data_IF_337149729670
#
_entry.id   IF_337149729670
#
_cell.length_a   1.000
_cell.length_b   1.000
_cell.length_c   1.000
_cell.angle_alpha   90.00
_cell.angle_beta   90.00
_cell.angle_gamma   90.00
#
_symmetry.space_group_name_H-M   'P 1'
#
loop_
_entity.id
_entity.type
_entity.pdbx_description
1 polymer ?
#
# COMPACT_ATOMS: atom_id res chain seq x y z
N UNK A 1 12.01 25.03 -30.65
CA UNK A 1 11.54 25.13 -29.14
C UNK A 1 11.43 23.75 -28.16
N UNK A 2 11.96 22.61 -27.95
CA UNK A 2 12.20 21.64 -26.97
C UNK A 2 11.54 21.90 -25.90
N UNK A 3 10.28 20.76 -26.10
CA UNK A 3 9.35 20.73 -25.09
C UNK A 3 9.83 19.75 -24.38
N UNK A 4 10.47 20.18 -23.20
CA UNK A 4 10.92 19.31 -22.16
C UNK A 4 9.83 19.56 -21.28
N UNK A 5 9.23 18.16 -21.51
CA UNK A 5 7.70 17.23 -20.74
C UNK A 5 8.69 17.35 -19.14
N UNK A 6 8.20 17.92 -18.05
CA UNK A 6 8.42 17.49 -16.52
C UNK A 6 8.93 15.79 -16.61
N UNK A 7 9.61 15.30 -15.72
CA UNK A 7 9.61 13.99 -15.81
C UNK A 7 8.35 13.87 -14.79
N UNK A 8 7.94 12.41 -15.17
CA UNK A 8 6.60 11.94 -14.82
C UNK A 8 7.10 12.00 -13.69
N UNK A 9 6.22 12.07 -12.79
CA UNK A 9 6.43 11.49 -11.62
C UNK A 9 6.65 10.19 -10.77
N UNK A 10 6.98 9.83 -10.33
CA UNK A 10 7.39 8.13 -9.57
C UNK A 10 6.61 7.60 -9.34
N UNK A 11 6.76 6.33 -8.43
CA UNK A 11 5.66 5.71 -7.47
C UNK A 11 7.11 5.55 -6.50
N UNK A 12 6.51 6.40 -5.49
CA UNK A 12 7.51 6.46 -4.69
C UNK A 12 7.30 5.88 -3.55
N UNK A 13 6.59 5.12 -3.39
CA UNK A 13 6.36 4.28 -1.86
C UNK A 13 4.87 4.15 -2.13
N UNK A 14 4.08 3.26 -0.98
CA UNK A 14 2.64 2.79 -0.97
C UNK A 14 1.85 4.60 -1.14
N UNK A 15 0.71 3.71 -2.24
CA UNK A 15 -0.42 4.82 -2.65
C UNK A 15 0.04 5.73 -3.46
N UNK A 16 1.34 5.12 -3.99
CA UNK A 16 2.32 6.11 -5.49
C UNK A 16 2.13 7.73 -4.92
N UNK A 17 2.29 8.51 -6.21
CA UNK A 17 3.02 9.79 -5.55
C UNK A 17 1.91 10.32 -4.76
N UNK A 18 0.78 10.24 -5.20
CA UNK A 18 -0.15 11.13 -3.97
C UNK A 18 -0.93 10.36 -3.05
N UNK A 19 -0.12 9.50 -1.99
CA UNK A 19 -0.76 8.34 -1.23
C UNK A 19 -1.97 7.85 -1.58
N UNK A 20 -2.96 8.34 -2.35
CA UNK A 20 -4.61 7.27 -3.05
C UNK A 20 -4.31 6.59 -4.00
N UNK A 21 -3.33 6.35 -4.53
CA UNK A 21 -3.56 5.22 -5.86
C UNK A 21 -3.81 5.72 -7.06
N UNK A 22 -4.03 7.34 -6.84
CA UNK A 22 -4.34 8.20 -8.38
C UNK A 22 -3.29 8.12 -8.58
N UNK A 23 -3.10 8.82 -9.81
CA UNK A 23 -2.08 8.98 -11.11
C UNK A 23 -2.46 9.81 -12.18
N UNK A 24 -2.02 10.79 -12.26
CA UNK A 24 -1.72 12.03 -13.37
C UNK A 24 -1.30 11.19 -14.60
N UNK A 25 -2.38 10.57 -15.42
CA UNK A 25 -1.83 10.01 -16.51
C UNK A 25 -2.46 9.94 -17.80
N UNK A 26 -2.12 10.11 -19.45
CA UNK A 26 -2.96 10.34 -20.33
C UNK A 26 -2.60 9.33 -21.45
N UNK A 27 -3.82 9.01 -22.49
CA UNK A 27 -3.55 8.03 -23.23
C UNK A 27 -3.58 6.56 -23.43
N UNK A 28 -3.90 6.12 -21.93
CA UNK A 28 -4.47 4.87 -21.76
C UNK A 28 -5.30 3.99 -22.85
N UNK A 29 -5.22 3.25 -23.53
CA UNK A 29 -6.05 2.19 -24.10
C UNK A 29 -7.78 2.22 -23.86
N UNK A 30 -8.34 2.12 -24.46
CA UNK A 30 -9.69 2.03 -24.27
C UNK A 30 -10.74 0.61 -25.04
N UNK A 31 -9.55 0.10 -25.15
CA UNK A 31 -9.37 -1.74 -25.91
C UNK A 31 -8.01 -2.26 -26.08
N UNK A 32 -7.96 -3.64 -25.67
CA UNK A 32 -6.56 -4.59 -26.24
C UNK A 32 -7.09 -5.38 -26.85
N UNK A 33 -6.12 -6.19 -27.75
CA UNK A 33 -6.34 -7.16 -28.62
C UNK A 33 -6.70 -8.26 -27.66
N UNK A 34 -7.46 -9.58 -28.32
CA UNK A 34 -7.68 -10.94 -27.35
C UNK A 34 -5.88 -11.26 -26.42
N UNK A 35 -4.76 -10.80 -26.96
CA UNK A 35 -3.63 -11.05 -25.69
C UNK A 35 -3.48 -9.64 -24.96
N UNK A 36 -4.34 -8.69 -24.56
CA UNK A 36 -4.09 -7.98 -23.52
C UNK A 36 -3.27 -7.36 -24.29
N UNK A 37 -2.50 -5.93 -23.03
CA UNK A 37 -1.84 -5.10 -23.24
C UNK A 37 -0.43 -5.34 -23.93
N UNK A 38 0.43 -4.62 -25.08
CA UNK A 38 1.75 -4.95 -24.96
C UNK A 38 2.78 -5.28 -23.65
N UNK A 39 3.27 -6.31 -23.99
CA UNK A 39 4.06 -7.01 -22.67
C UNK A 39 5.51 -6.17 -23.32
N UNK A 40 6.62 -5.52 -22.28
CA UNK A 40 7.75 -5.03 -22.56
C UNK A 40 8.68 -5.65 -22.14
N UNK A 41 8.64 -6.43 -20.75
CA UNK A 41 9.74 -7.67 -20.66
C UNK A 41 9.06 -8.09 -19.29
N UNK A 42 9.42 -9.16 -19.01
CA UNK A 42 9.25 -10.01 -18.00
C UNK A 42 10.26 -10.90 -17.05
N UNK A 43 10.08 -10.60 -16.19
CA UNK A 43 11.55 -12.12 -15.21
C UNK A 43 10.67 -12.26 -13.90
N UNK A 44 11.37 -13.49 -13.86
CA UNK A 44 11.53 -14.01 -12.21
C UNK A 44 12.19 -13.29 -11.07
N UNK A 45 11.41 -13.13 -10.24
CA UNK A 45 12.13 -13.01 -8.80
C UNK A 45 11.71 -14.15 -7.74
N UNK A 46 12.03 -13.87 -6.62
CA UNK A 46 12.01 -14.73 -5.86
C UNK A 46 10.70 -14.70 -4.90
N UNK A 47 9.92 -15.21 -3.66
CA UNK A 47 9.19 -14.82 -3.09
C UNK A 47 8.68 -13.65 -2.29
N UNK A 48 7.14 -13.29 -2.51
CA UNK A 48 6.83 -11.81 -2.06
C UNK A 48 6.06 -11.34 -2.52
N UNK A 49 5.73 -10.05 -1.90
CA UNK A 49 4.44 -9.00 -2.07
C UNK A 49 5.00 -7.83 -1.93
N UNK A 50 6.11 -7.51 -1.63
CA UNK A 50 6.19 -6.27 -1.68
C UNK A 50 5.68 -5.29 -3.38
N UNK A 51 5.30 -3.63 -2.61
CA UNK A 51 5.16 -3.45 -4.13
C UNK A 51 6.48 -2.86 -5.03
N UNK A 52 6.51 -2.42 -6.64
CA UNK A 52 7.45 -2.03 -7.14
C UNK A 52 7.35 -0.21 -6.92
N UNK A 53 8.59 0.50 -6.71
CA UNK A 53 8.55 1.43 -6.41
C UNK A 53 9.69 1.86 -7.96
N UNK A 54 9.24 3.08 -8.71
CA UNK A 54 9.55 3.62 -9.86
C UNK A 54 10.39 4.94 -9.58
N UNK A 55 11.87 5.41 -9.93
CA UNK A 55 12.54 6.56 -10.14
C UNK A 55 12.97 6.23 -11.27
N UNK A 56 12.93 7.28 -12.32
CA UNK A 56 13.28 7.33 -13.32
C UNK A 56 13.22 6.22 -13.98
N UNK A 57 14.45 5.91 -14.20
CA UNK A 57 14.44 4.21 -14.91
C UNK A 57 15.10 3.19 -14.45
N UNK A 58 14.75 3.59 -13.09
CA UNK A 58 15.07 2.67 -11.75
C UNK A 58 13.59 2.24 -11.57
N UNK A 59 13.56 0.71 -11.04
CA UNK A 59 12.74 -0.12 -10.11
C UNK A 59 13.03 -0.54 -8.69
N UNK A 60 12.33 -0.83 -7.90
CA UNK A 60 12.59 -1.34 -6.28
C UNK A 60 11.78 -1.55 -5.45
N UNK A 61 11.99 -2.63 -5.31
CA UNK A 61 11.46 -3.85 -4.58
C UNK A 61 11.95 -5.12 -3.83
N UNK A 62 11.34 -5.77 -2.75
CA UNK A 62 11.93 -6.74 -2.36
C UNK A 62 10.99 -8.04 -2.35
N UNK A 63 12.19 -9.27 -2.17
CA UNK A 63 11.34 -10.65 -2.63
C UNK A 63 12.91 -11.60 -1.54
N UNK A 64 12.13 -12.74 -0.91
CA UNK A 64 12.76 -13.95 -0.41
C UNK A 64 13.44 -14.73 -1.52
N UNK A 65 14.88 -15.40 -1.40
CA UNK A 65 15.19 -16.28 -1.84
C UNK A 65 15.79 -17.28 -1.22
N UNK A 66 14.94 -18.31 -0.83
CA UNK A 66 15.50 -19.43 0.14
C UNK A 66 15.47 -18.99 1.30
N UNK A 67 16.28 -18.82 2.21
CA UNK A 67 16.20 -18.10 3.61
C UNK A 67 16.60 -16.58 3.83
N UNK A 68 17.21 -15.95 2.32
CA UNK A 68 17.46 -14.86 2.47
C UNK A 68 16.58 -13.97 1.70
N UNK A 69 16.65 -12.55 2.24
CA UNK A 69 16.18 -11.60 1.67
C UNK A 69 16.61 -10.57 0.59
N UNK A 70 16.03 -10.26 -0.27
CA UNK A 70 16.56 -9.55 -1.42
C UNK A 70 15.73 -8.01 -1.58
N UNK A 71 16.57 -7.08 -1.08
CA UNK A 71 16.17 -5.44 -1.74
C UNK A 71 17.32 -5.29 -3.50
N UNK A 72 16.34 -5.02 -4.16
CA UNK A 72 16.57 -5.35 -5.54
C UNK A 72 16.34 -4.30 -6.47
N UNK A 73 17.48 -3.40 -7.28
CA UNK A 73 17.17 -2.19 -7.83
C UNK A 73 17.20 -2.74 -9.27
N UNK A 74 16.14 -2.64 -10.42
CA UNK A 74 16.07 -2.78 -11.84
C UNK A 74 16.34 -1.91 -12.47
N UNK A 75 16.57 -2.01 -13.91
CA UNK A 75 16.27 -0.78 -14.95
C UNK A 75 15.11 -1.50 -15.38
N UNK A 76 13.94 0.04 -15.00
CA UNK A 76 12.77 0.11 -15.61
C UNK A 76 12.20 -0.46 -17.18
N UNK A 77 13.16 -0.34 -17.90
CA UNK A 77 13.27 -0.30 -19.54
C UNK A 77 13.24 -1.75 -20.13
N UNK A 78 14.25 -2.75 -19.45
CA UNK A 78 14.61 -3.89 -19.30
C UNK A 78 14.33 -4.98 -18.03
N UNK A 79 13.90 -4.65 -17.02
CA UNK A 79 14.28 -5.25 -16.19
C UNK A 79 15.66 -5.78 -15.43
N UNK A 80 16.71 -5.52 -15.91
CA UNK A 80 17.56 -6.15 -16.07
C UNK A 80 18.44 -5.26 -14.36
N UNK A 81 18.88 -6.62 -13.62
CA UNK A 81 19.20 -5.95 -12.08
C UNK A 81 20.77 -4.87 -12.23
N UNK A 82 20.38 -3.65 -11.62
CA UNK A 82 21.53 -2.57 -11.43
C UNK A 82 22.16 -3.14 -9.96
N UNK A 83 21.46 -3.51 -9.12
CA UNK A 83 22.29 -3.70 -7.47
C UNK A 83 21.24 -4.62 -6.77
N UNK A 84 22.02 -5.60 -5.88
CA UNK A 84 21.33 -6.27 -5.08
C UNK A 84 21.75 -6.35 -3.68
N UNK A 85 20.78 -5.97 -2.58
CA UNK A 85 20.76 -5.88 -0.90
C UNK A 85 20.66 -7.44 -0.54
N UNK A 86 21.27 -7.77 0.01
CA UNK A 86 21.19 -9.44 0.62
C UNK A 86 21.26 -9.65 2.07
N UNK A 87 20.43 -9.88 2.67
CA UNK A 87 20.60 -10.03 4.18
C UNK A 87 19.62 -11.56 4.41
N UNK A 88 20.08 -12.40 5.76
CA UNK A 88 19.93 -13.55 6.49
C UNK A 88 18.38 -12.84 6.74
N UNK A 89 17.51 -13.85 6.63
CA UNK A 89 15.91 -13.57 6.68
C UNK A 89 15.17 -15.07 6.88
N UNK A 90 16.09 -15.43 7.85
CA UNK A 90 15.56 -16.79 8.57
C UNK A 90 14.00 -16.67 9.14
N UNK A 91 12.93 -17.20 9.07
CA UNK A 91 11.87 -16.67 9.39
C UNK A 91 11.46 -17.21 11.08
N UNK A 92 11.68 -16.28 12.25
CA UNK A 92 11.83 -16.52 13.16
C UNK A 92 10.69 -17.06 13.55
N UNK A 93 9.92 -16.67 13.43
CA UNK A 93 8.37 -17.06 13.83
C UNK A 93 7.72 -17.75 12.99
N UNK A 94 7.09 -19.25 13.37
CA UNK A 94 6.22 -19.73 12.83
C UNK A 94 5.40 -19.71 11.92
N UNK A 95 5.71 -19.70 10.93
CA UNK A 95 4.14 -18.85 9.85
C UNK A 95 2.81 -19.66 10.36
N UNK A 96 1.97 -19.45 10.07
CA UNK A 96 0.56 -19.96 10.28
C UNK A 96 0.56 -20.71 8.81
N UNK A 97 -0.52 -21.47 8.37
CA UNK A 97 -0.21 -22.59 7.74
C UNK A 97 -1.15 -21.71 6.16
N UNK A 98 -1.77 -20.42 6.54
CA UNK A 98 -2.31 -19.73 5.24
C UNK A 98 -0.96 -19.06 5.12
N UNK A 99 -0.19 -18.53 5.72
CA UNK A 99 1.08 -17.99 5.17
C UNK A 99 1.76 -18.76 4.47
N UNK A 100 2.22 -19.77 5.34
CA UNK A 100 2.85 -21.28 4.39
C UNK A 100 2.18 -21.41 3.06
N UNK A 101 0.84 -21.35 2.82
CA UNK A 101 -0.29 -21.94 1.55
C UNK A 101 0.02 -20.67 0.89
N UNK A 102 0.26 -19.66 1.04
CA UNK A 102 -0.16 -18.45 0.00
C UNK A 102 1.63 -17.63 -0.29
N UNK A 103 2.62 -18.05 0.50
CA UNK A 103 4.21 -17.85 0.69
C UNK A 103 4.49 -16.72 1.71
N UNK A 104 5.70 -16.80 1.87
CA UNK A 104 6.46 -16.22 2.95
C UNK A 104 7.22 -14.95 2.20
N UNK A 105 8.13 -14.22 2.61
CA UNK A 105 8.50 -13.22 2.17
C UNK A 105 8.41 -12.07 2.46
N UNK A 106 8.48 -10.49 1.71
CA UNK A 106 8.34 -9.23 2.12
C UNK A 106 6.94 -8.68 1.92
N UNK A 107 6.25 -8.00 2.80
CA UNK A 107 5.18 -8.07 2.03
C UNK A 107 5.13 -6.26 2.20
N UNK A 108 5.37 -5.56 2.76
CA UNK A 108 5.18 -4.16 3.02
C UNK A 108 6.20 -3.32 1.80
N UNK A 109 5.73 -2.50 1.59
CA UNK A 109 6.36 -1.42 0.25
C UNK A 109 7.26 -1.22 0.70
N UNK A 110 8.56 -0.46 -0.06
CA UNK A 110 9.37 -0.22 0.28
C UNK A 110 9.38 1.40 0.17
N UNK A 111 9.87 2.41 0.41
CA UNK A 111 10.03 3.88 0.26
C UNK A 111 11.18 4.52 -0.04
N UNK A 112 11.22 5.54 -1.28
CA UNK A 112 11.59 6.07 -2.04
C UNK A 112 11.91 7.73 -1.15
N UNK A 113 12.97 8.03 -0.67
CA UNK A 113 13.28 9.52 -0.53
C UNK A 113 14.05 9.99 -1.63
N UNK A 114 15.02 11.59 -1.19
CA UNK A 114 15.65 12.21 -2.34
C UNK A 114 17.27 11.35 -2.72
N UNK A 115 17.36 10.34 -1.78
CA UNK A 115 18.94 9.98 -1.78
C UNK A 115 18.54 8.41 -1.71
N UNK A 116 17.65 7.52 -0.92
CA UNK A 116 17.66 6.35 -0.35
C UNK A 116 16.04 5.89 -0.75
N UNK A 117 16.39 4.39 -0.50
CA UNK A 117 15.54 3.76 -0.75
C UNK A 117 15.46 2.70 0.91
N UNK A 118 14.35 3.08 1.49
CA UNK A 118 14.02 2.52 2.73
C UNK A 118 13.02 1.14 2.33
N UNK A 119 13.78 -0.06 3.44
CA UNK A 119 13.37 -0.95 3.09
C UNK A 119 12.25 -1.95 4.10
N UNK A 120 11.68 -3.36 4.76
CA UNK A 120 11.28 -3.52 5.87
C UNK A 120 10.77 -4.92 5.09
N UNK A 121 11.29 -5.83 5.91
CA UNK A 121 11.80 -7.12 5.09
C UNK A 121 10.68 -7.59 6.48
N UNK A 122 10.55 -9.32 6.24
CA UNK A 122 8.94 -10.45 6.51
C UNK A 122 9.40 -9.62 8.31
N UNK A 123 10.56 -10.05 9.24
CA UNK A 123 11.03 -10.57 10.76
C UNK A 123 11.27 -8.63 11.15
N UNK A 124 10.69 -7.85 10.29
CA UNK A 124 10.67 -6.35 10.16
C UNK A 124 12.37 -5.83 10.41
N UNK A 125 13.19 -6.41 10.02
CA UNK A 125 14.34 -5.38 9.48
C UNK A 125 14.36 -4.33 8.35
N UNK A 126 14.77 -3.42 9.12
CA UNK A 126 14.66 -1.95 8.07
C UNK A 126 15.99 -1.54 7.99
N UNK A 127 15.88 -1.71 6.57
CA UNK A 127 17.35 -0.85 5.76
C UNK A 127 16.91 0.08 5.24
N UNK A 128 18.08 1.56 5.25
CA UNK A 128 18.16 2.29 4.69
C UNK A 128 19.59 2.41 3.37
N UNK A 129 18.95 2.21 2.55
CA UNK A 129 20.07 2.01 1.30
C UNK A 129 20.38 3.03 0.10
N UNK A 130 21.54 3.61 0.01
CA UNK A 130 21.87 4.29 -1.06
C UNK A 130 21.11 3.81 -2.63
N UNK A 131 20.00 4.85 -3.22
CA UNK A 131 19.46 4.33 -4.31
C UNK A 131 20.31 4.01 -5.70
N UNK A 132 21.78 4.50 -5.49
CA UNK A 132 22.46 4.33 -6.24
C UNK A 132 23.16 3.09 -6.31
N UNK A 133 23.67 2.42 -5.52
CA UNK A 133 24.17 1.30 -4.92
C UNK A 133 24.18 0.12 -4.19
N UNK A 134 22.91 0.78 -3.78
CA UNK A 134 22.00 -0.85 -2.63
C UNK A 134 23.28 -0.53 -1.40
N UNK A 135 24.21 0.45 -1.07
CA UNK A 135 24.93 0.43 0.00
C UNK A 135 24.31 0.51 0.94
N UNK A 136 24.36 0.25 2.50
CA UNK A 136 23.51 0.52 3.40
C UNK A 136 24.57 1.52 4.06
N UNK A 137 23.22 2.57 4.70
CA UNK A 137 22.87 3.56 4.97
C UNK A 137 23.01 3.40 6.58
N UNK A 138 21.87 2.90 6.87
CA UNK A 138 21.79 2.65 8.65
C UNK A 138 20.67 1.41 8.49
N UNK A 139 20.15 0.40 9.51
CA UNK A 139 19.92 -0.54 9.64
C UNK A 139 19.11 -0.35 11.22
N UNK A 140 17.76 -1.19 11.23
CA UNK A 140 17.11 -1.12 12.50
C UNK A 140 16.61 -2.57 12.62
N UNK A 141 16.53 -3.48 13.06
CA UNK A 141 15.89 -5.02 13.41
C UNK A 141 14.77 -4.46 14.33
N UNK A 142 13.38 -3.70 13.94
CA UNK A 142 12.54 -3.57 15.03
C UNK A 142 12.25 -4.42 15.60
N UNK A 143 11.93 -5.76 15.70
CA UNK A 143 11.54 -6.65 16.63
C UNK A 143 12.55 -7.23 17.67
N UNK A 144 13.94 -6.65 17.38
CA UNK A 144 14.60 -6.85 18.17
C UNK A 144 15.14 -5.73 19.34
N UNK A 145 15.11 -4.90 18.57
CA UNK A 145 15.54 -3.27 18.96
C UNK A 145 14.46 -2.38 19.82
N UNK A 146 12.63 -3.05 19.74
CA UNK A 146 11.85 -2.18 19.89
C UNK A 146 10.66 -2.87 19.93
N UNK A 147 10.72 -4.61 20.48
CA UNK A 147 10.51 -5.52 20.64
C UNK A 147 9.04 -5.38 19.94
N UNK A 148 9.04 -4.89 18.61
CA UNK A 148 8.25 -5.46 17.51
C UNK A 148 7.55 -6.40 17.49
N UNK A 149 6.26 -7.08 17.72
CA UNK A 149 6.31 -8.49 17.36
C UNK A 149 6.53 -8.59 16.52
N UNK A 150 6.73 -9.93 16.01
CA UNK A 150 6.61 -10.53 14.58
C UNK A 150 5.52 -11.18 14.44
N UNK A 151 4.46 -10.35 13.90
CA UNK A 151 3.26 -11.49 13.70
C UNK A 151 2.92 -12.80 12.52
N UNK A 152 2.30 -13.29 12.71
CA UNK A 152 2.19 -14.70 11.83
C UNK A 152 2.37 -14.94 10.36
N UNK A 153 2.02 -13.62 9.93
CA UNK A 153 2.33 -13.07 8.46
C UNK A 153 3.54 -12.13 8.28
N UNK A 154 3.96 -12.04 9.06
CA UNK A 154 5.30 -11.06 8.89
C UNK A 154 4.96 -9.62 8.97
N UNK A 155 6.26 -8.87 8.99
CA UNK A 155 5.66 -7.10 8.79
C UNK A 155 5.21 -6.89 7.77
N UNK A 156 3.94 -6.03 7.27
CA UNK A 156 3.45 -5.72 6.32
C UNK A 156 3.15 -3.80 6.39
N UNK A 157 3.20 -3.21 7.33
CA UNK A 157 2.72 -1.57 7.23
C UNK A 157 4.20 -1.25 6.27
N UNK A 158 4.10 -0.34 5.03
CA UNK A 158 4.63 0.30 4.70
C UNK A 158 5.46 1.55 5.46
N UNK A 159 6.61 1.61 5.72
CA UNK A 159 6.96 3.46 5.70
C UNK A 159 5.96 4.30 4.78
N UNK A 160 6.44 5.88 5.60
CA UNK A 160 6.22 6.69 5.12
C UNK A 160 7.36 8.17 5.59
N UNK A 161 7.45 8.62 4.44
CA UNK A 161 7.98 10.40 4.68
C UNK A 161 7.33 11.26 5.16
N UNK A 162 7.78 11.98 5.62
CA UNK A 162 7.48 13.18 6.11
C UNK A 162 8.27 14.50 6.47
N UNK A 163 8.58 15.32 6.37
CA UNK A 163 10.16 16.61 6.58
C UNK A 163 11.34 16.10 6.60
N UNK A 164 12.09 14.90 5.86
CA UNK A 164 13.25 14.01 6.54
C UNK A 164 12.89 13.08 7.34
N UNK A 165 11.48 12.67 8.00
CA UNK A 165 11.40 11.76 8.91
C UNK A 165 10.88 10.27 7.63
N UNK A 166 11.25 9.14 8.77
CA UNK A 166 10.56 7.87 7.55
C UNK A 166 9.69 8.05 9.33
N UNK A 167 7.76 7.42 8.74
CA UNK A 167 7.33 7.19 10.06
C UNK A 167 7.16 6.09 9.38
N UNK A 168 6.90 5.02 11.02
CA UNK A 168 6.50 3.96 10.82
C UNK A 168 5.61 3.42 11.61
N UNK A 169 4.84 2.30 11.40
CA UNK A 169 3.78 1.49 12.67
C UNK A 169 4.58 0.22 13.31
N UNK A 170 5.12 0.42 13.84
CA UNK A 170 6.16 -0.51 14.73
C UNK A 170 5.66 -1.32 15.20
N UNK A 171 4.76 -1.03 16.63
CA UNK A 171 4.03 -2.01 17.29
C UNK A 171 5.28 -2.08 18.86
N UNK A 172 4.81 -2.84 19.87
CA UNK A 172 5.38 -3.19 20.67
C UNK A 172 5.27 -2.16 22.09
N UNK A 173 5.49 -2.39 23.60
CA UNK A 173 5.17 -1.01 24.40
C UNK A 173 6.29 0.09 24.74
N UNK A 174 5.66 1.32 24.00
CA UNK A 174 6.32 2.38 24.06
C UNK A 174 6.53 3.21 22.58
N UNK A 175 6.42 1.63 21.65
CA UNK A 175 7.20 2.14 20.48
C UNK A 175 5.71 1.51 18.86
N UNK A 176 4.42 1.86 19.47
CA UNK A 176 3.45 1.96 18.16
C UNK A 176 3.88 2.27 17.44
N UNK A 177 3.87 3.82 17.51
CA UNK A 177 4.32 4.69 16.22
C UNK A 177 5.70 5.08 16.54
N UNK A 178 6.51 5.54 15.89
CA UNK A 178 8.16 5.96 15.44
C UNK A 178 8.24 6.60 14.69
N UNK A 179 9.16 7.25 14.49
CA UNK A 179 10.29 8.29 13.68
C UNK A 179 11.23 8.18 13.47
N UNK A 180 12.15 8.08 12.16
CA UNK A 180 13.56 8.21 12.31
C UNK A 180 13.78 8.67 11.67
N UNK A 181 14.61 9.66 11.43
CA UNK A 181 15.72 10.74 10.78
C UNK A 181 16.11 9.84 9.38
N UNK A 182 16.12 10.33 8.55
CA UNK A 182 16.33 9.87 7.32
C UNK A 182 17.58 9.56 6.88
N UNK A 183 18.69 10.42 7.47
CA UNK A 183 20.25 10.41 7.07
C UNK A 183 20.67 9.73 8.11
N UNK A 184 20.39 9.55 8.85
CA UNK A 184 21.05 8.32 10.01
C UNK A 184 20.80 7.43 10.33
N UNK A 185 19.28 7.56 10.45
CA UNK A 185 18.61 6.12 11.33
C UNK A 185 17.87 6.69 12.87
N UNK A 186 18.54 7.97 13.41
CA UNK A 186 18.15 8.36 14.58
C UNK A 186 16.66 8.24 15.02
N UNK A 187 16.36 7.42 15.81
CA UNK A 187 14.89 8.16 16.45
C UNK A 187 14.76 9.04 16.83
N UNK A 188 13.51 10.38 16.05
CA UNK A 188 13.18 11.33 16.78
C UNK A 188 12.36 11.25 17.90
N UNK A 189 11.31 10.35 17.40
CA UNK A 189 10.20 10.06 18.43
C UNK A 189 9.48 8.65 18.47
N UNK A 190 9.94 8.08 19.49
CA UNK A 190 8.80 6.44 19.74
C UNK A 190 7.75 7.10 21.08
N UNK A 191 6.55 6.30 20.57
CA UNK A 191 4.88 6.60 21.16
C UNK A 191 4.10 5.56 21.07
N UNK A 192 3.22 4.99 22.34
CA UNK A 192 2.06 3.89 22.42
C UNK A 192 2.26 3.15 22.17
N UNK A 193 1.04 2.62 22.56
CA UNK A 193 1.00 1.07 23.40
C UNK A 193 -0.09 0.37 22.50
N UNK A 194 -0.43 0.55 21.43
CA UNK A 194 -1.47 -0.04 20.92
C UNK A 194 -0.46 -1.01 19.76
N UNK A 195 -1.43 -2.15 19.51
CA UNK A 195 -0.93 -3.60 19.40
C UNK A 195 -0.87 -3.26 17.75
N UNK A 196 0.18 -3.64 16.99
CA UNK A 196 0.17 -3.59 15.74
C UNK A 196 -0.91 -4.25 14.66
N UNK A 197 -1.12 -4.16 13.45
CA UNK A 197 -1.68 -4.31 12.50
C UNK A 197 -0.89 -4.23 11.16
N UNK A 198 -1.67 -5.29 10.06
CA UNK A 198 -1.58 -5.24 8.51
C UNK A 198 -1.27 -4.00 7.60
N UNK A 199 -2.29 -3.18 8.49
CA UNK A 199 -2.54 -1.55 7.63
C UNK A 199 -1.18 -1.41 7.42
N UNK A 200 -1.15 -0.37 6.83
CA UNK A 200 -0.26 1.10 6.31
C UNK A 200 -0.70 2.07 6.86
N UNK A 201 -0.05 3.37 7.39
CA UNK A 201 -0.52 4.03 7.68
C UNK A 201 -0.65 5.61 6.46
N UNK A 202 -1.25 6.32 6.58
CA UNK A 202 -1.13 7.72 5.56
C UNK A 202 -1.14 8.46 6.30
N UNK A 203 -0.96 9.88 5.54
CA UNK A 203 -1.22 11.31 5.95
C UNK A 203 -1.77 12.04 5.23
N UNK A 204 -2.73 13.06 6.29
CA UNK A 204 -3.89 13.88 5.96
C UNK A 204 -3.40 15.06 6.61
N UNK A 205 -4.11 16.38 6.11
CA UNK A 205 -3.98 17.50 6.55
C UNK A 205 -5.40 17.63 6.98
N UNK A 206 -5.80 17.96 8.53
CA UNK A 206 -7.39 18.50 9.30
C UNK A 206 -7.28 19.62 9.64
N UNK A 207 -7.58 20.50 8.61
CA UNK A 207 -7.50 22.14 9.06
C UNK A 207 -6.09 22.58 9.61
N UNK A 208 -5.35 22.61 8.72
CA UNK A 208 -3.40 22.90 8.79
C UNK A 208 -2.72 22.18 9.73
N UNK A 209 -3.67 21.57 10.28
CA UNK A 209 -3.29 20.27 11.32
C UNK A 209 -2.50 18.76 10.22
N UNK A 210 -1.51 18.73 9.91
CA UNK A 210 -0.85 17.18 9.37
C UNK A 210 -1.13 16.50 10.56
N UNK A 211 -1.58 15.32 10.23
CA UNK A 211 -2.20 14.12 11.00
C UNK A 211 -1.61 12.29 10.41
N UNK A 212 -0.69 11.94 10.94
CA UNK A 212 -0.47 10.25 10.50
C UNK A 212 -1.77 9.15 11.26
N UNK A 213 -2.33 8.95 10.37
CA UNK A 213 -3.54 8.00 10.76
C UNK A 213 -2.81 6.56 10.74
N UNK A 214 -2.86 5.79 11.48
CA UNK A 214 -2.49 4.22 11.64
C UNK A 214 -3.81 3.73 12.35
N UNK A 215 -4.20 2.71 11.24
CA UNK A 215 -4.88 1.51 12.26
C UNK A 215 -4.38 0.78 12.70
N UNK A 216 -4.31 0.70 13.51
CA UNK A 216 -3.53 -0.77 15.08
C UNK A 216 -4.70 -1.89 15.13
N UNK A 217 -4.49 -3.35 15.71
CA UNK A 217 -5.55 -4.23 15.50
C UNK A 217 -6.96 -3.87 16.13
N UNK A 218 -7.23 -2.75 16.92
CA UNK A 218 -8.67 -2.67 17.61
C UNK A 218 -8.61 -1.03 17.46
N UNK A 219 -7.86 -0.35 17.24
CA UNK A 219 -8.41 1.36 17.29
C UNK A 219 -7.86 2.03 15.96
N UNK A 220 -8.48 2.70 15.49
CA UNK A 220 -7.85 3.74 14.41
C UNK A 220 -7.19 5.07 15.35
N UNK A 221 -5.88 5.67 14.73
CA UNK A 221 -5.68 6.73 15.90
C UNK A 221 -4.73 7.78 14.52
N UNK A 222 -4.87 9.10 15.42
CA UNK A 222 -4.07 9.88 14.43
C UNK A 222 -3.01 10.65 15.28
N UNK A 223 -2.03 10.79 15.09
CA UNK A 223 -0.94 10.97 15.78
C UNK A 223 -0.39 12.38 15.40
N UNK A 224 0.20 13.33 16.12
CA UNK A 224 1.06 14.27 15.27
C UNK A 224 2.20 13.64 14.81
N UNK A 225 2.59 14.15 13.33
CA UNK A 225 3.60 13.15 12.68
C UNK A 225 5.02 13.76 13.19
N UNK A 226 5.01 14.68 13.60
CA UNK A 226 6.11 15.62 14.41
C UNK A 226 6.56 15.55 15.31
N UNK A 227 5.89 15.32 16.08
CA UNK A 227 6.44 14.80 17.52
C UNK A 227 5.54 13.22 17.67
N UNK A 228 4.74 12.84 17.61
CA UNK A 228 3.90 11.88 17.79
C UNK A 228 3.03 11.94 19.14
N UNK A 229 3.00 12.78 19.45
CA UNK A 229 1.32 13.09 19.77
C UNK A 229 0.30 12.86 19.30
N UNK A 230 -0.82 11.91 20.46
CA UNK A 230 -2.11 11.52 20.26
C UNK A 230 -3.01 12.56 20.35
N UNK A 231 -3.54 12.86 18.69
CA UNK A 231 -4.26 13.77 18.62
C UNK A 231 -5.87 13.26 18.65
N UNK A 232 -6.22 11.98 18.38
CA UNK A 232 -7.53 11.41 18.64
C UNK A 232 -7.53 10.01 18.20
N UNK A 233 -8.24 8.81 18.64
CA UNK A 233 -8.86 7.64 18.62
C UNK A 233 -10.11 7.27 18.51
N UNK A 234 -10.17 6.19 17.80
CA UNK A 234 -11.79 5.26 17.65
C UNK A 234 -11.28 4.00 17.74
N UNK A 235 -12.17 3.75 18.24
CA UNK A 235 -12.20 1.95 17.99
C UNK A 235 -12.86 2.36 16.54
N UNK A 236 -12.39 0.93 16.10
CA UNK A 236 -11.90 0.15 15.07
C UNK A 236 -11.94 -1.95 15.13
N UNK A 237 -13.20 -2.21 15.82
CA UNK A 237 -12.72 -3.53 16.56
C UNK A 237 -12.76 -4.73 15.44
N UNK A 238 -11.16 -5.42 15.11
CA UNK A 238 -11.48 -6.86 14.98
C UNK A 238 -9.59 -7.05 15.85
N UNK A 239 -10.43 -8.32 16.94
CA UNK A 239 -9.72 -9.00 17.42
C UNK A 239 -8.68 -9.62 16.50
N UNK A 240 -7.43 -9.84 17.03
CA UNK A 240 -6.35 -10.94 16.23
C UNK A 240 -5.92 -10.32 14.55
N UNK A 241 -4.77 -9.19 14.40
CA UNK A 241 -3.97 -8.81 13.90
C UNK A 241 -4.60 -8.70 12.37
N UNK A 242 -5.96 -9.11 12.24
CA UNK A 242 -6.16 -9.26 11.06
C UNK A 242 -6.52 -8.05 10.09
N UNK A 243 -6.50 -6.95 10.28
CA UNK A 243 -6.52 -5.56 10.17
C UNK A 243 -5.82 -5.56 9.24
N UNK A 244 -6.04 -5.21 7.48
CA UNK A 244 -5.24 -5.18 6.55
C UNK A 244 -4.80 -3.91 5.43
N UNK A 245 -6.40 -3.60 5.57
CA UNK A 245 -6.39 -2.50 4.41
C UNK A 245 -6.02 -1.18 5.14
N UNK A 246 -5.36 -0.55 3.91
CA UNK A 246 -5.49 0.96 4.70
C UNK A 246 -6.19 2.18 4.38
N UNK A 247 -6.13 2.70 5.84
CA UNK A 247 -6.92 4.03 5.65
C UNK A 247 -7.29 4.92 4.25
N UNK A 248 -8.39 5.07 3.84
CA UNK A 248 -8.27 5.97 3.09
C UNK A 248 -8.72 7.66 3.59
N UNK A 249 -8.29 8.36 3.43
CA UNK A 249 -8.29 9.98 3.53
C UNK A 249 -8.59 11.14 2.80
N UNK A 250 -9.38 12.13 3.22
CA UNK A 250 -9.74 13.40 2.37
C UNK A 250 -9.15 14.30 2.69
N UNK A 251 -9.07 15.42 1.85
CA UNK A 251 -9.08 17.09 2.24
C UNK A 251 -9.70 17.46 3.28
N UNK A 252 -11.09 17.07 2.72
CA UNK A 252 -12.41 17.24 3.86
C UNK A 252 -12.67 16.83 4.97
N UNK A 253 -11.56 16.58 5.78
CA UNK A 253 -11.05 15.94 6.95
C UNK A 253 -12.08 14.62 7.10
N UNK A 254 -12.85 14.04 6.21
CA UNK A 254 -13.34 12.57 5.99
C UNK A 254 -11.90 11.46 6.13
N UNK A 255 -12.46 10.56 7.13
CA UNK A 255 -11.49 9.50 7.11
C UNK A 255 -12.60 7.76 6.46
N UNK A 256 -12.12 7.19 5.73
CA UNK A 256 -12.90 6.27 5.78
C UNK A 256 -11.78 5.11 6.17
N UNK A 257 -12.55 3.70 6.47
CA UNK A 257 -11.96 2.53 6.86
C UNK A 257 -12.64 1.56 6.63
N UNK A 258 -11.98 0.36 6.22
CA UNK A 258 -12.49 -0.97 6.30
C UNK A 258 -11.98 -1.90 6.44
N UNK A 259 -12.46 -2.79 7.00
CA UNK A 259 -11.64 -4.49 7.07
C UNK A 259 -12.76 -5.61 7.20
N UNK A 260 -12.11 -6.37 6.72
CA UNK A 260 -12.99 -7.92 6.01
C UNK A 260 -13.24 -8.96 7.28
N UNK A 261 -13.85 -10.01 7.03
CA UNK A 261 -14.17 -10.84 8.07
C UNK A 261 -15.16 -9.93 8.84
N UNK A 262 -15.60 -10.24 10.31
CA UNK A 262 -16.78 -9.67 11.16
C UNK A 262 -16.20 -8.13 11.30
N UNK A 263 -15.14 -7.01 10.29
CA UNK A 263 -15.34 -6.09 10.21
C UNK A 263 -16.40 -5.46 9.82
N UNK A 264 -15.91 -4.33 8.98
CA UNK A 264 -16.99 -3.74 7.97
C UNK A 264 -16.55 -2.24 7.60
N UNK A 265 -17.13 -1.76 7.44
CA UNK A 265 -16.87 0.20 7.11
C UNK A 265 -17.63 1.20 8.03
N UNK A 266 -16.32 1.87 7.80
CA UNK A 266 -17.12 3.52 8.60
C UNK A 266 -16.58 4.47 8.05
N UNK A 267 -17.33 5.97 8.07
CA UNK A 267 -16.74 6.79 7.82
C UNK A 267 -16.22 7.96 9.27
N UNK A 268 -15.07 8.29 9.65
CA UNK A 268 -15.33 9.38 10.68
C UNK A 268 -15.09 10.99 9.54
N UNK A 269 -15.81 11.42 10.02
CA UNK A 269 -14.86 13.40 9.69
C UNK A 269 -14.39 13.57 11.32
N UNK A 270 -13.59 14.16 10.96
CA UNK A 270 -12.31 15.13 11.44
C UNK A 270 -12.34 16.40 11.46
N UNK A 271 -12.76 17.49 12.56
CA UNK A 271 -12.58 18.80 12.50
C UNK A 271 -11.81 18.91 13.56
N UNK A 272 -11.27 20.06 13.24
CA UNK A 272 -9.78 20.71 14.32
C UNK A 272 -10.49 22.27 14.97
N UNK A 273 -10.70 22.57 15.96
CA UNK A 273 -10.68 24.03 16.69
C UNK A 273 -10.21 24.15 18.10
N UNK A 274 -9.78 25.22 18.54
CA UNK A 274 -9.07 24.98 19.32
C UNK A 274 -7.68 24.42 19.95
N UNK A 275 -6.83 24.07 18.74
CA UNK A 275 -5.86 22.89 18.82
C UNK A 275 -6.24 21.49 19.00
N UNK A 276 -7.56 21.43 19.42
CA UNK A 276 -8.06 19.59 19.50
C UNK A 276 -8.79 19.45 18.09
N UNK A 277 -8.39 17.83 17.61
CA UNK A 277 -8.56 17.48 16.58
C UNK A 277 -10.31 16.72 17.58
N UNK A 278 -11.52 17.25 16.66
CA UNK A 278 -12.33 15.91 17.24
C UNK A 278 -12.75 15.20 16.40
N UNK A 279 -13.63 14.04 16.40
CA UNK A 279 -13.79 12.60 15.81
C UNK A 279 -15.02 12.36 15.74
N UNK A 280 -16.04 12.51 14.54
CA UNK A 280 -17.24 11.94 15.15
C UNK A 280 -17.60 11.06 14.00
N UNK A 281 -18.07 9.82 14.45
CA UNK A 281 -19.04 8.78 13.71
C UNK A 281 -19.95 9.21 12.67
N UNK A 282 -19.78 9.27 11.55
CA UNK A 282 -20.93 9.64 10.29
C UNK A 282 -21.55 8.52 10.33
N UNK A 283 -20.86 7.16 10.32
CA UNK A 283 -21.85 5.64 9.86
C UNK A 283 -21.02 4.71 10.15
N UNK A 284 -21.40 3.47 10.48
CA UNK A 284 -20.63 2.09 9.88
C UNK A 284 -21.88 1.15 9.41
N UNK A 285 -21.28 0.18 8.41
CA UNK A 285 -21.94 -0.95 7.47
C UNK A 285 -21.41 -1.89 7.21
N UNK A 286 -21.66 -3.20 7.75
CA UNK A 286 -21.41 -4.74 7.34
C UNK A 286 -20.96 -4.91 5.50
N UNK A 287 -22.06 -3.49 4.85
CA UNK A 287 -21.97 -4.05 3.68
C UNK A 287 -20.69 -3.91 2.54
N UNK A 288 -19.56 -3.64 3.17
CA UNK A 288 -18.52 -3.26 2.20
C UNK A 288 -17.70 -3.92 3.27
N UNK A 289 -16.63 -4.59 3.04
CA UNK A 289 -15.69 -4.96 3.62
C UNK A 289 -14.08 -5.49 2.83
N UNK A 290 -13.22 -4.63 2.72
CA UNK A 290 -12.30 -4.89 1.95
C UNK A 290 -10.97 -5.36 2.80
N UNK A 291 -10.28 -6.46 1.97
CA UNK A 291 -9.45 -7.58 2.84
C UNK A 291 -8.11 -7.07 2.44
N UNK A 292 -7.23 -7.71 1.43
CA UNK A 292 -5.97 -7.13 1.24
C UNK A 292 -6.13 -6.20 0.01
N UNK A 293 -6.80 -5.79 -0.30
CA UNK A 293 -7.28 -4.62 -1.65
C UNK A 293 -7.42 -3.28 -1.02
N UNK A 294 -7.04 -2.55 -1.88
CA UNK A 294 -7.07 -1.05 -1.28
C UNK A 294 -8.21 -0.35 -1.91
N UNK A 295 -8.56 1.08 -1.60
CA UNK A 295 -9.88 1.67 -2.02
C UNK A 295 -9.08 2.72 -2.57
N UNK A 296 -10.34 3.36 -3.01
CA UNK A 296 -9.94 4.63 -4.09
C UNK A 296 -11.37 5.47 -3.97
N UNK A 297 -11.29 6.71 -3.21
CA UNK A 297 -12.06 8.07 -3.31
C UNK A 297 -12.13 8.95 -4.73
N UNK A 298 -13.41 8.52 -4.97
CA UNK A 298 -13.92 9.53 -6.19
C UNK A 298 -15.06 10.57 -5.94
N UNK A 299 -14.99 11.63 -5.71
CA UNK A 299 -16.08 12.47 -5.35
C UNK A 299 -16.67 11.83 -3.92
N UNK A 300 -17.84 11.97 -4.08
CA UNK A 300 -18.62 11.02 -3.25
C UNK A 300 -18.34 9.37 -2.77
N UNK A 301 -17.67 8.83 -3.68
CA UNK A 301 -18.16 7.48 -3.71
C UNK A 301 -16.32 6.90 -3.50
N UNK A 302 -16.66 5.84 -2.59
CA UNK A 302 -15.61 4.70 -2.39
C UNK A 302 -15.69 3.83 -2.96
N UNK A 303 -14.43 2.79 -3.88
CA UNK A 303 -14.28 1.90 -4.51
C UNK A 303 -13.32 1.20 -3.95
N UNK A 304 -13.94 -0.47 -3.81
CA UNK A 304 -12.73 -1.14 -3.37
C UNK A 304 -13.28 -2.65 -3.27
N UNK A 305 -12.58 -3.79 -3.80
CA UNK A 305 -12.82 -5.04 -3.67
C UNK A 305 -13.44 -6.01 -2.47
N UNK A 306 -14.34 -6.02 -2.08
CA UNK A 306 -15.22 -6.37 -0.83
C UNK A 306 -15.31 -7.95 -0.60
N UNK A 307 -14.73 -8.38 0.21
CA UNK A 307 -14.95 -9.81 0.33
C UNK A 307 -13.58 -10.44 0.82
N UNK A 308 -13.75 -11.60 1.77
CA UNK A 308 -12.96 -11.99 2.81
C UNK A 308 -12.89 -13.92 2.18
N UNK A 309 -13.68 -14.96 2.65
CA UNK A 309 -13.24 -16.46 2.07
C UNK A 309 -14.96 -16.25 1.05
N UNK A 310 -14.85 -16.51 0.29
CA UNK A 310 -15.42 -16.79 -1.31
C UNK A 310 -15.33 -15.87 -1.92
N UNK A 311 -16.40 -15.61 -2.86
CA UNK A 311 -16.67 -14.28 -3.80
C UNK A 311 -16.38 -12.73 -3.94
N UNK A 312 -15.95 -12.25 -4.07
CA UNK A 312 -15.67 -10.53 -4.10
C UNK A 312 -16.19 -10.00 -4.69
N UNK A 313 -16.75 -8.93 -4.16
CA UNK A 313 -17.18 -8.18 -5.29
C UNK A 313 -16.92 -7.26 -5.29
N UNK A 314 -16.39 -6.01 -6.44
CA UNK A 314 -16.04 -4.76 -6.78
C UNK A 314 -17.46 -3.61 -6.12
N UNK A 315 -17.30 -3.13 -5.16
CA UNK A 315 -18.28 -2.31 -4.32
C UNK A 315 -18.19 -0.60 -4.75
N UNK A 316 -18.69 -0.22 -4.47
CA UNK A 316 -18.98 1.15 -4.67
C UNK A 316 -20.02 2.04 -3.28
N UNK A 317 -19.29 3.15 -2.42
CA UNK A 317 -20.04 3.23 -1.11
C UNK A 317 -19.97 4.36 -0.89
N UNK A 318 -21.62 5.28 -0.87
CA UNK A 318 -21.16 6.79 -0.79
C UNK A 318 -20.57 6.58 0.76
N UNK A 319 -19.54 8.08 0.42
CA UNK A 319 -18.54 8.38 1.76
C UNK A 319 -19.38 8.73 3.00
N UNK A 320 -20.61 9.98 2.70
CA UNK A 320 -21.05 10.51 3.63
C UNK A 320 -22.04 9.74 4.10
N UNK A 321 -22.70 9.01 3.52
CA UNK A 321 -23.81 7.79 4.23
C UNK A 321 -24.06 6.53 4.47
N UNK A 322 -22.63 5.63 3.92
CA UNK A 322 -22.76 4.20 3.60
C UNK A 322 -23.69 3.79 3.27
N UNK A 323 -24.39 4.43 2.15
CA UNK A 323 -25.25 3.46 1.43
C UNK A 323 -24.03 3.38 0.38
N UNK A 324 -24.61 1.96 -0.12
CA UNK A 324 -24.00 0.94 -1.04
C UNK A 324 -24.76 1.89 -2.99
N UNK A 325 -23.96 1.84 -3.00
CA UNK A 325 -24.54 2.79 -4.84
C UNK A 325 -24.61 1.24 -5.69
N UNK A 326 -23.34 0.76 -5.47
CA UNK A 326 -23.27 -1.02 -6.39
C UNK A 326 -22.74 -1.62 -5.91
N UNK A 327 -23.10 -3.15 -6.68
CA UNK A 327 -21.68 -4.16 -5.94
C UNK A 327 -21.72 -4.79 -7.59
N UNK A 328 -20.32 -4.97 -8.34
CA UNK A 328 -20.35 -5.73 -9.26
C UNK A 328 -19.71 -7.40 -8.76
N UNK A 329 -19.56 -8.59 -9.75
CA UNK A 329 -19.30 -9.69 -9.13
C UNK A 329 -18.65 -9.39 -10.33
N UNK A 330 -17.91 -8.94 -11.00
CA UNK A 330 -16.99 -9.21 -12.23
C UNK A 330 -15.26 -9.41 -11.94
N UNK A 331 -14.71 -9.69 -11.12
CA UNK A 331 -12.95 -10.13 -10.37
C UNK A 331 -13.15 -10.77 -9.19
N UNK A 332 -12.24 -11.39 -8.94
CA UNK A 332 -11.49 -12.21 -7.56
C UNK A 332 -11.18 -11.00 -7.11
N UNK A 333 -10.69 -11.09 -6.03
CA UNK A 333 -10.42 -9.83 -4.86
C UNK A 333 -9.22 -9.49 -5.63
N UNK A 334 -9.70 -7.86 -5.58
CA UNK A 334 -8.57 -7.03 -7.02
C UNK A 334 -8.66 -5.79 -6.10
N UNK A 335 -7.44 -4.90 -6.42
CA UNK A 335 -6.73 -3.55 -6.45
C UNK A 335 -6.76 -2.80 -7.92
N UNK A 336 -6.66 -1.70 -7.19
CA UNK A 336 -7.39 -0.79 -7.80
C UNK A 336 -6.00 0.54 -8.40
N UNK A 337 -5.75 0.83 -9.29
CA UNK A 337 -5.52 2.67 -9.93
C UNK A 337 -6.16 3.09 -10.28
N UNK A 338 -6.43 4.45 -10.24
CA UNK A 338 -7.07 5.36 -11.14
C UNK A 338 -6.02 6.27 -11.88
N UNK A 339 -6.27 6.43 -13.12
CA UNK A 339 -5.77 7.06 -14.15
C UNK A 339 -6.26 7.39 -15.33
N UNK A 340 -6.59 8.46 -15.88
CA UNK A 340 -6.90 9.06 -16.92
C UNK A 340 -8.68 8.92 -17.03
N UNK A 341 -9.14 8.97 -16.31
CA UNK A 341 -10.69 8.82 -16.34
C UNK A 341 -11.09 7.26 -15.58
N UNK A 342 -10.09 6.38 -15.77
CA UNK A 342 -9.89 5.11 -15.74
C UNK A 342 -9.88 3.85 -14.63
N UNK A 343 -10.44 3.31 -14.06
CA UNK A 343 -9.67 1.90 -12.83
C UNK A 343 -8.76 1.54 -13.98
N UNK A 344 -7.68 0.77 -13.00
CA UNK A 344 -6.51 -0.55 -14.02
C UNK A 344 -6.64 -1.44 -12.64
N UNK A 345 -7.72 -2.45 -12.80
CA UNK A 345 -8.00 -3.43 -12.02
C UNK A 345 -6.94 -4.67 -12.10
N UNK A 346 -6.57 -4.94 -11.10
CA UNK A 346 -5.40 -6.24 -11.00
C UNK A 346 -6.11 -6.90 -10.19
N UNK A 347 -6.74 -8.41 -10.42
CA UNK A 347 -7.20 -9.01 -8.95
C UNK A 347 -6.08 -10.22 -8.98
N UNK A 348 -6.60 -10.94 -7.80
CA UNK A 348 -5.35 -12.49 -6.93
C UNK A 348 -5.42 -13.06 -8.00
N UNK A 349 -6.27 -13.71 -9.20
CA UNK A 349 -5.92 -14.37 -10.06
C UNK A 349 -5.13 -14.38 -11.38
N UNK A 350 -5.00 -12.59 -11.48
CA UNK A 350 -3.99 -12.12 -12.16
C UNK A 350 -4.49 -11.69 -13.47
N UNK A 351 -5.72 -11.87 -13.44
CA UNK A 351 -6.95 -10.76 -14.39
C UNK A 351 -6.60 -9.07 -14.47
N UNK A 352 -6.48 -8.59 -15.19
CA UNK A 352 -6.02 -7.01 -15.49
C UNK A 352 -6.71 -6.55 -16.38
N UNK A 353 -7.77 -5.61 -16.17
CA UNK A 353 -8.34 -4.69 -16.62
C UNK A 353 -8.28 -3.27 -16.34
N UNK A 354 -8.82 -2.42 -17.48
CA UNK A 354 -9.50 -1.34 -17.77
C UNK A 354 -10.95 -1.28 -17.51
N UNK A 355 -11.60 -0.14 -16.62
CA UNK A 355 -13.00 -0.27 -16.38
C UNK A 355 -12.91 1.12 -15.68
N UNK A 356 -14.02 2.05 -16.74
CA UNK A 356 -14.79 3.37 -16.66
C UNK A 356 -15.98 2.95 -15.16
N UNK A 357 -15.76 4.02 -14.54
CA UNK A 357 -16.25 3.96 -12.53
C UNK A 357 -17.39 4.95 -13.47
N UNK A 358 -18.51 4.42 -12.82
CA UNK A 358 -19.88 5.61 -13.01
C UNK A 358 -20.82 5.26 -11.29
N UNK A 359 -21.50 6.21 -11.06
CA UNK A 359 -22.19 5.96 -9.98
C UNK A 359 -23.68 5.28 -9.75
N UNK A 360 -23.42 5.00 -11.36
CA UNK A 360 -24.41 3.31 -11.74
C UNK A 360 -23.79 1.75 -12.04
N UNK A 361 -22.29 1.88 -12.27
CA UNK A 361 -21.64 0.54 -12.16
C UNK A 361 -20.08 1.26 -12.68
N UNK A 362 -19.55 0.00 -13.35
CA UNK A 362 -18.52 -0.03 -13.61
C UNK A 362 -18.25 -0.57 -15.11
N UNK A 363 -18.17 0.24 -16.40
CA UNK A 363 -18.04 -0.15 -17.34
C UNK A 363 -16.51 -0.58 -17.86
N UNK A 364 -16.17 -2.19 -18.42
CA UNK A 364 -15.22 -2.97 -18.35
C UNK A 364 -14.44 -2.32 -19.73
N UNK A 365 -13.90 -1.94 -19.97
CA UNK A 365 -13.04 -1.60 -21.72
C UNK A 365 -12.51 -2.54 -22.16
N UNK A 366 -11.47 -3.25 -21.28
CA UNK A 366 -10.62 -4.18 -21.62
C UNK A 366 -10.10 -5.11 -20.74
N UNK A 367 -9.63 -6.60 -20.82
CA UNK A 367 -9.71 -7.16 -19.46
C UNK A 367 -8.46 -8.16 -20.57
N UNK A 368 -7.76 -9.18 -19.52
CA UNK A 368 -6.24 -9.89 -19.99
C UNK A 368 -6.23 -10.61 -19.44
N UNK A 369 -5.86 -11.68 -18.97
CA UNK A 369 -5.36 -12.79 -18.28
C UNK A 369 -3.67 -12.29 -18.56
N UNK A 370 -2.78 -11.95 -17.31
CA UNK A 370 -1.40 -11.83 -17.94
C UNK A 370 -0.70 -12.00 -16.77
N UNK A 371 -1.10 -12.88 -15.29
CA UNK A 371 -0.32 -13.28 -14.35
C UNK A 371 -0.94 -14.73 -13.94
N UNK A 372 -0.47 -15.67 -13.33
CA UNK A 372 -0.95 -16.50 -12.30
C UNK A 372 -1.14 -15.52 -11.09
N UNK A 373 -2.18 -16.58 -10.51
CA UNK A 373 -2.41 -16.52 -8.94
C UNK A 373 -0.97 -16.62 -8.03
N UNK A 374 -0.93 -16.27 -7.04
CA UNK A 374 -1.89 -15.13 -6.64
C UNK A 374 -1.10 -13.80 -6.81
N UNK A 375 -1.91 -12.46 -7.01
CA UNK A 375 -1.09 -11.08 -7.49
C UNK A 375 -2.31 -10.46 -6.89
N UNK A 376 -1.59 -9.98 -5.28
CA UNK A 376 -2.26 -9.38 -4.23
C UNK A 376 -1.20 -7.99 -4.17
N UNK A 377 -0.47 -7.49 -4.62
CA UNK A 377 0.29 -6.39 -4.82
C UNK A 377 0.00 -5.58 -5.52
N UNK A 378 -0.66 -4.74 -5.67
CA UNK A 378 -0.93 -3.54 -5.81
C UNK A 378 0.09 -2.81 -7.63
N UNK A 379 -0.64 -2.59 -8.76
CA UNK A 379 0.47 -2.69 -9.68
C UNK A 379 1.05 -0.73 -9.09
N UNK A 380 1.96 -0.48 -9.69
CA UNK A 380 2.64 0.58 -10.24
C UNK A 380 2.65 1.17 -11.73
N UNK A 381 1.97 2.51 -11.75
CA UNK A 381 1.99 3.06 -13.09
C UNK A 381 2.39 4.32 -13.10
N UNK A 382 3.34 4.40 -14.42
CA UNK A 382 4.43 5.72 -14.49
C UNK A 382 3.82 5.94 -16.45
N UNK A 383 3.36 7.42 -16.46
CA UNK A 383 2.85 7.32 -17.62
C UNK A 383 2.16 6.22 -18.37
N UNK A 384 2.38 5.52 -19.61
CA UNK A 384 1.37 4.29 -19.45
C UNK A 384 1.92 2.83 -19.26
N UNK A 385 3.27 3.36 -18.76
CA UNK A 385 3.45 1.78 -18.49
C UNK A 385 3.34 1.64 -17.32
N UNK A 386 3.11 -0.24 -16.88
CA UNK A 386 2.68 -0.56 -15.50
C UNK A 386 3.50 -1.42 -15.62
N UNK A 387 3.88 -1.47 -14.20
CA UNK A 387 4.89 -2.59 -13.46
C UNK A 387 3.54 -3.37 -12.51
N UNK A 388 3.38 -4.73 -13.02
CA UNK A 388 2.89 -5.76 -12.36
C UNK A 388 3.61 -6.80 -11.48
N UNK A 389 3.21 -7.42 -10.40
CA UNK A 389 3.77 -8.87 -9.92
C UNK A 389 2.73 -9.66 -9.70
N UNK A 390 3.30 -11.05 -10.09
CA UNK A 390 2.33 -12.11 -8.78
C UNK A 390 3.57 -12.16 -7.45
N UNK A 391 3.52 -13.21 -7.03
CA UNK A 391 4.36 -13.76 -5.89
C UNK A 391 5.40 -13.83 -6.46
N UNK A 392 5.68 -14.42 -7.70
CA UNK A 392 7.45 -14.44 -7.85
C UNK A 392 7.62 -14.13 -9.61
N UNK A 393 6.74 -13.60 -9.98
CA UNK A 393 7.06 -12.87 -11.42
C UNK A 393 6.87 -11.32 -11.61
N UNK A 394 7.37 -11.00 -11.88
CA UNK A 394 7.52 -9.05 -12.01
C UNK A 394 7.13 -8.93 -13.99
N UNK A 395 5.90 -8.02 -14.08
CA UNK A 395 6.04 -7.96 -15.73
C UNK A 395 5.89 -6.15 -15.52
N UNK A 396 6.72 -5.44 -17.05
CA UNK A 396 6.57 -4.20 -17.28
C UNK A 396 5.43 -4.02 -19.21
N UNK A 397 4.25 -3.59 -18.68
CA UNK A 397 3.20 -3.50 -19.48
C UNK A 397 2.87 -2.09 -20.17
N UNK A 398 2.60 -1.84 -21.25
CA UNK A 398 2.34 -0.70 -22.00
C UNK A 398 0.88 -0.78 -21.93
N UNK A 399 0.44 0.03 -21.51
CA UNK A 399 -1.33 0.43 -21.73
C UNK A 399 -2.08 1.38 -22.62
N UNK A 400 -1.30 1.56 -23.43
CA UNK A 400 -1.29 2.32 -25.00
C UNK A 400 -2.69 1.50 -26.26
#
# INVERSE_FOLDING_TARGET
MSCTTAPSPGWPGWGGPTGDFKVKSRGLANSWSGKGPRQLWNRELGDGYSGILVDGNRLYTLYLDGETEVVVALEATTGKTLWKHTYPAAIKKNPDNTARKYGLGPQATPLLTKGYVVAIGWNGDMYCLKKSTGEVVWFHSLSQEFNSPVLSRGYSPSPLAYKGLILCLVGGQGHSFMAFDVEDGRVIWSKHNFKRSHSSPILINVDGQDQLIGMMDQEILGVNPSNGDLLWSHTHGLAGDLTISTPLGGQDGLVFISTAYTGGSRALQLTRSNGQTSVQELWFTKKMRVHHGNMIRLGNLVYGSSGDFGPAFLTAIHVSTGVVAWKERLFAKATLIYADGKFIVLDEDGMLALARPSVEGLTVLAKAQILEHNCWTVPSLVGTTLYVRSRKKVLALDLK
#
